data_IF_406757487285
#
_entry.id   IF_406757487285
#
_cell.length_a   1.000
_cell.length_b   1.000
_cell.length_c   1.000
_cell.angle_alpha   90.00
_cell.angle_beta   90.00
_cell.angle_gamma   90.00
#
_symmetry.space_group_name_H-M   'P 1'
#
loop_
_entity.id
_entity.type
_entity.pdbx_description
1 polymer ?
#
# COMPACT_ATOMS: atom_id res chain seq x y z
N UNK A 1 23.06 7.79 32.23
CA UNK A 1 22.75 7.37 30.43
C UNK A 1 21.82 7.89 29.67
N UNK A 2 22.11 8.14 28.62
CA UNK A 2 21.05 8.53 27.47
C UNK A 2 20.34 7.57 27.45
N UNK A 3 19.39 8.02 27.24
CA UNK A 3 17.88 6.73 26.33
C UNK A 3 17.93 7.08 24.44
N UNK A 4 17.76 5.87 24.18
CA UNK A 4 18.76 5.87 22.74
C UNK A 4 16.82 6.66 21.95
N UNK A 5 17.32 7.33 21.32
CA UNK A 5 16.20 7.79 20.34
C UNK A 5 15.78 6.77 19.14
N UNK A 6 14.96 6.08 19.02
CA UNK A 6 14.44 5.52 17.63
C UNK A 6 13.98 6.39 16.75
N UNK A 7 14.93 5.85 15.41
CA UNK A 7 14.00 6.83 14.44
C UNK A 7 12.39 6.81 14.10
N UNK A 8 12.05 7.69 13.90
CA UNK A 8 10.71 8.22 13.45
C UNK A 8 10.58 7.91 11.79
N UNK A 9 9.17 7.39 11.61
CA UNK A 9 8.96 7.51 10.66
C UNK A 9 7.76 8.57 10.12
N UNK A 10 7.73 9.34 8.90
CA UNK A 10 6.71 10.23 8.99
C UNK A 10 6.16 10.11 7.71
N UNK A 11 4.89 9.34 7.47
CA UNK A 11 3.98 9.39 6.55
C UNK A 11 3.65 11.01 5.44
N UNK A 12 4.29 11.20 4.62
CA UNK A 12 4.29 12.41 4.02
C UNK A 12 3.01 12.69 2.84
N UNK A 13 2.77 11.36 2.37
CA UNK A 13 1.77 11.01 1.22
C UNK A 13 0.63 9.76 1.69
N UNK A 14 -0.68 10.03 1.97
CA UNK A 14 -1.28 8.39 1.93
C UNK A 14 -2.14 8.44 0.58
N UNK A 15 -2.26 7.17 0.13
CA UNK A 15 -2.66 6.55 -1.34
C UNK A 15 -4.07 7.27 -1.06
N UNK A 16 -4.05 7.95 -2.80
CA UNK A 16 -5.23 8.44 -3.55
C UNK A 16 -6.29 7.44 -3.73
N UNK A 17 -7.41 7.36 -3.72
CA UNK A 17 -8.40 6.45 -4.19
C UNK A 17 -7.89 6.71 -6.08
N UNK A 18 -8.09 5.49 -6.72
CA UNK A 18 -7.85 5.12 -8.15
C UNK A 18 -8.87 4.79 -8.69
N UNK A 19 -9.20 5.60 -9.85
CA UNK A 19 -10.40 5.45 -10.65
C UNK A 19 -9.92 4.98 -12.18
N UNK A 20 -10.03 3.69 -12.72
CA UNK A 20 -9.40 3.36 -14.24
C UNK A 20 -10.89 3.07 -15.02
N UNK A 21 -10.84 3.27 -16.27
CA UNK A 21 -11.23 2.89 -17.10
C UNK A 21 -10.88 1.95 -17.77
N UNK A 22 -9.23 1.42 -17.80
CA UNK A 22 -8.92 0.46 -18.38
C UNK A 22 -8.49 -0.39 -17.79
N UNK A 23 -8.81 -0.39 -16.36
CA UNK A 23 -8.47 -1.71 -15.35
C UNK A 23 -7.08 -1.44 -14.95
N UNK A 24 -6.38 -0.69 -15.09
CA UNK A 24 -5.05 -0.27 -14.47
C UNK A 24 -4.67 0.76 -13.64
N UNK A 25 -3.91 0.78 -12.87
CA UNK A 25 -3.39 2.13 -11.92
C UNK A 25 -2.64 1.95 -11.33
N UNK A 26 -2.44 2.82 -10.18
CA UNK A 26 -1.29 2.67 -9.06
C UNK A 26 -1.52 3.48 -7.90
N UNK A 27 -1.22 2.86 -6.70
CA UNK A 27 -1.30 3.83 -5.36
C UNK A 27 0.12 4.14 -5.03
N UNK A 28 0.11 5.56 -4.53
CA UNK A 28 1.76 5.99 -4.07
C UNK A 28 1.53 6.14 -2.89
N UNK A 29 2.47 6.15 -1.43
CA UNK A 29 2.61 6.39 -0.31
C UNK A 29 4.34 7.00 -0.27
N UNK A 30 4.30 7.92 0.55
CA UNK A 30 5.38 8.75 0.61
C UNK A 30 5.68 8.67 2.02
N UNK A 31 7.25 8.38 2.91
CA UNK A 31 7.61 8.27 3.86
C UNK A 31 9.21 8.77 4.02
N UNK A 32 9.14 9.28 5.07
CA UNK A 32 10.84 10.15 5.25
C UNK A 32 10.99 9.80 6.65
N UNK A 33 12.28 9.98 7.08
CA UNK A 33 12.73 9.29 8.52
C UNK A 33 13.41 10.21 8.95
N UNK A 34 14.12 9.91 10.28
CA UNK A 34 15.19 11.32 10.74
C UNK A 34 16.34 11.08 11.04
N UNK A 35 16.43 9.81 10.73
CA UNK A 35 17.75 8.85 11.09
C UNK A 35 18.73 7.73 9.93
N UNK A 36 18.12 8.33 8.67
CA UNK A 36 18.79 8.47 7.66
C UNK A 36 19.04 6.31 7.58
N UNK A 37 17.24 5.51 8.09
CA UNK A 37 17.25 4.27 7.83
C UNK A 37 16.56 4.02 6.52
N UNK A 38 17.16 2.37 6.25
CA UNK A 38 16.54 2.72 4.94
C UNK A 38 14.62 1.92 4.66
N UNK A 39 14.23 2.77 4.26
CA UNK A 39 12.99 2.61 4.58
C UNK A 39 12.22 1.08 3.16
N UNK A 40 11.59 0.70 4.03
CA UNK A 40 10.83 -0.90 3.61
C UNK A 40 9.54 -0.29 2.89
N UNK A 41 8.63 -0.74 2.35
CA UNK A 41 6.86 -0.61 1.97
C UNK A 41 6.95 -2.16 1.73
N UNK A 42 5.77 -2.47 1.87
CA UNK A 42 4.90 -3.56 1.91
C UNK A 42 3.04 -3.07 1.48
N UNK A 43 2.85 -3.42 0.54
CA UNK A 43 1.48 -3.11 0.45
C UNK A 43 0.31 -4.14 0.49
N UNK A 44 -0.42 -4.08 1.42
CA UNK A 44 -2.00 -4.90 1.78
C UNK A 44 -3.15 -4.59 0.98
N UNK A 45 -3.99 -5.77 0.79
CA UNK A 45 -5.48 -5.05 0.59
C UNK A 45 -6.00 -5.90 1.33
N UNK A 46 -7.26 -5.62 1.29
CA UNK A 46 -8.44 -5.80 2.09
C UNK A 46 -9.96 -5.73 0.89
N UNK A 47 -10.54 -6.85 0.82
CA UNK A 47 -11.24 -7.30 -0.31
C UNK A 47 -12.49 -6.40 0.30
N UNK A 48 -13.32 -6.44 -0.47
CA UNK A 48 -14.94 -5.88 -0.27
C UNK A 48 -15.76 -6.11 0.44
N UNK A 49 -15.76 -7.19 0.67
CA UNK A 49 -16.08 -8.28 1.91
C UNK A 49 -15.82 -8.07 3.09
N UNK A 50 -14.35 -8.00 3.27
CA UNK A 50 -14.08 -7.57 4.68
C UNK A 50 -13.89 -6.87 5.57
N UNK A 51 -13.92 -6.77 6.90
CA UNK A 51 -13.81 -5.32 6.94
C UNK A 51 -12.70 -4.97 7.96
N UNK A 52 -11.88 -6.33 8.40
CA UNK A 52 -10.64 -5.81 9.54
C UNK A 52 -9.72 -6.73 8.78
N UNK A 53 -9.84 -7.73 8.22
CA UNK A 53 -8.59 -8.60 7.12
C UNK A 53 -7.71 -7.64 6.15
N UNK A 54 -6.75 -7.31 6.54
CA UNK A 54 -5.62 -6.83 5.83
C UNK A 54 -4.60 -8.50 5.29
N UNK A 55 -4.32 -8.58 3.87
CA UNK A 55 -3.49 -9.25 3.72
C UNK A 55 -2.22 -8.98 2.61
N UNK A 56 -0.85 -9.29 2.97
CA UNK A 56 0.05 -8.95 2.48
C UNK A 56 0.40 -8.82 0.91
N UNK A 57 0.37 -8.21 -0.04
CA UNK A 57 0.36 -8.60 -1.32
C UNK A 57 1.90 -9.17 -1.70
N UNK A 58 1.99 -10.26 -1.61
CA UNK A 58 3.31 -11.36 -1.68
C UNK A 58 3.60 -11.94 -3.12
N UNK A 59 2.53 -11.96 -4.13
CA UNK A 59 2.29 -12.33 -5.32
C UNK A 59 2.00 -11.70 -6.56
N UNK A 60 2.20 -11.31 -7.37
CA UNK A 60 1.58 -10.94 -8.84
C UNK A 60 0.25 -11.30 -8.97
N UNK A 61 0.14 -12.69 -8.92
CA UNK A 61 -1.47 -13.25 -9.25
C UNK A 61 -2.23 -13.55 -7.47
N UNK A 62 -2.06 -12.97 -6.58
CA UNK A 62 -2.62 -13.05 -5.18
C UNK A 62 -4.06 -13.00 -5.48
N UNK A 63 -4.25 -12.54 -6.28
CA UNK A 63 -6.09 -12.07 -6.58
C UNK A 63 -6.09 -12.44 -8.20
N UNK A 64 -7.54 -12.91 -8.14
CA UNK A 64 -7.63 -13.95 -9.74
C UNK A 64 -8.24 -12.25 -10.64
N UNK A 65 -7.31 -12.73 -11.81
CA UNK A 65 -7.66 -11.57 -12.68
C UNK A 65 -7.09 -10.65 -12.60
N UNK A 66 -6.18 -10.43 -11.23
CA UNK A 66 -5.90 -8.82 -11.17
C UNK A 66 -4.12 -8.86 -11.37
N UNK A 67 -3.35 -8.37 -11.74
CA UNK A 67 -1.79 -8.38 -11.37
C UNK A 67 -1.32 -7.17 -11.09
N UNK A 68 -0.40 -7.58 -9.79
CA UNK A 68 -0.33 -6.68 -9.08
C UNK A 68 1.66 -6.60 -9.53
N UNK A 69 2.12 -5.36 -9.27
CA UNK A 69 3.65 -4.99 -9.84
C UNK A 69 4.31 -3.65 -8.28
N UNK A 70 5.43 -4.13 -8.12
CA UNK A 70 6.22 -3.35 -7.27
C UNK A 70 5.33 -3.28 -5.51
N UNK A 71 4.65 -4.02 -5.40
CA UNK A 71 3.92 -4.26 -4.01
C UNK A 71 5.17 -4.28 -2.77
N UNK A 72 6.41 -3.99 -3.13
CA UNK A 72 7.31 -3.91 -1.80
C UNK A 72 8.03 -2.62 -2.10
N UNK A 73 7.57 -1.38 -3.02
CA UNK A 73 8.05 0.07 -3.32
C UNK A 73 6.77 0.86 -2.86
N UNK A 74 7.15 2.20 -2.79
CA UNK A 74 6.38 3.05 -2.63
C UNK A 74 5.37 3.05 -3.76
N UNK A 75 5.52 2.60 -4.42
CA UNK A 75 4.37 2.60 -5.44
C UNK A 75 3.52 1.24 -6.35
N UNK A 76 2.54 0.96 -5.60
CA UNK A 76 2.01 -0.01 -5.74
C UNK A 76 0.91 0.13 -7.52
N UNK A 77 1.72 -0.76 -7.90
CA UNK A 77 1.13 -1.03 -9.46
C UNK A 77 -0.25 -1.98 -9.47
N UNK A 78 -1.06 -2.17 -10.31
CA UNK A 78 -2.14 -2.76 -10.43
C UNK A 78 -2.53 -3.01 -11.78
N UNK A 79 -2.85 -3.98 -12.20
CA UNK A 79 -3.80 -4.13 -13.55
C UNK A 79 -4.60 -5.48 -13.52
N UNK A 80 -6.15 -4.83 -13.79
CA UNK A 80 -7.14 -5.93 -13.64
C UNK A 80 -7.70 -6.15 -15.31
N UNK A 81 -8.49 -6.94 -15.41
CA UNK A 81 -8.88 -7.78 -16.92
C UNK A 81 -10.56 -7.09 -17.48
N UNK A 82 -10.08 -5.35 -17.42
CA UNK A 82 -11.46 -4.76 -17.69
C UNK A 82 -12.67 -5.05 -16.92
N UNK A 83 -12.82 -5.17 -15.54
CA UNK A 83 -14.05 -6.14 -14.96
C UNK A 83 -14.25 -4.75 -13.76
N UNK A 84 -15.21 -5.10 -12.94
CA UNK A 84 -15.14 -4.31 -12.08
C UNK A 84 -15.00 -5.26 -10.67
N UNK A 85 -14.15 -6.23 -10.74
CA UNK A 85 -13.58 -7.21 -9.58
C UNK A 85 -13.20 -6.78 -8.82
N UNK A 86 -12.27 -5.26 -8.49
CA UNK A 86 -12.00 -4.75 -7.53
C UNK A 86 -12.49 -3.58 -6.42
N UNK A 87 -13.88 -3.33 -7.23
CA UNK A 87 -14.67 -2.24 -6.92
C UNK A 87 -14.86 -2.68 -4.87
N UNK A 88 -14.70 -1.74 -4.20
CA UNK A 88 -14.36 -2.01 -3.04
C UNK A 88 -13.58 -2.36 -2.50
N UNK A 89 -12.36 -3.13 -3.09
CA UNK A 89 -11.05 -3.16 -2.49
C UNK A 89 -10.51 -2.13 -1.92
N UNK A 90 -9.98 -2.54 -0.71
CA UNK A 90 -9.10 -1.46 -0.33
C UNK A 90 -7.43 -1.55 0.08
N UNK A 91 -6.63 -0.69 -0.09
CA UNK A 91 -4.84 -0.67 -0.06
C UNK A 91 -4.23 -0.22 1.00
N UNK A 92 -2.89 -0.32 1.52
CA UNK A 92 -2.64 0.18 2.33
C UNK A 92 -1.01 -0.11 2.13
N UNK A 93 -0.22 0.72 2.59
CA UNK A 93 1.21 0.27 2.68
C UNK A 93 1.45 0.38 3.84
N UNK A 94 2.15 -0.56 4.54
CA UNK A 94 3.05 -0.81 5.61
C UNK A 94 4.11 -0.84 5.40
N UNK A 95 5.13 0.58 6.40
CA UNK A 95 6.47 1.05 6.26
C UNK A 95 7.38 0.53 7.59
N UNK A 96 7.86 0.06 7.05
CA UNK A 96 9.15 -0.10 8.12
C UNK A 96 10.78 0.80 7.77
N UNK A 97 11.46 0.69 8.60
CA UNK A 97 12.86 1.04 8.90
C UNK A 97 13.74 0.66 9.30
N UNK A 98 15.08 0.22 8.93
CA UNK A 98 16.21 -0.57 9.66
C UNK A 98 16.81 0.23 10.91
N UNK A 99 16.15 1.01 11.06
CA UNK A 99 16.79 1.88 12.11
C UNK A 99 15.80 1.74 13.80
N UNK A 100 14.91 0.75 13.82
CA UNK A 100 14.11 0.66 14.49
C UNK A 100 12.92 1.30 14.46
N UNK A 101 12.27 2.19 13.90
CA UNK A 101 11.35 3.06 13.88
C UNK A 101 10.12 1.88 14.11
N UNK A 102 9.09 2.82 14.67
CA UNK A 102 7.78 1.73 15.10
C UNK A 102 7.14 2.19 13.73
N UNK A 103 6.45 0.79 13.31
CA UNK A 103 5.93 0.32 12.16
C UNK A 103 4.87 1.20 11.74
N UNK A 104 4.82 2.21 10.87
CA UNK A 104 3.72 3.10 10.45
C UNK A 104 2.75 2.50 8.94
N UNK A 105 1.59 2.82 8.94
CA UNK A 105 0.84 2.27 7.73
C UNK A 105 -0.33 3.29 7.38
N UNK A 106 -0.03 3.41 6.08
CA UNK A 106 -0.84 4.48 5.74
C UNK A 106 -2.55 4.38 6.33
N UNK A 107 -3.58 5.58 5.91
CA UNK A 107 -4.54 4.84 6.52
C UNK A 107 -5.77 3.91 6.24
N UNK A 108 -5.48 3.21 5.19
CA UNK A 108 -6.18 2.28 4.21
C UNK A 108 -7.75 2.67 3.72
N UNK A 109 -7.41 3.79 3.21
CA UNK A 109 -8.44 4.51 2.60
C UNK A 109 -8.77 4.64 1.08
N UNK A 110 -7.71 4.29 0.47
CA UNK A 110 -7.37 3.91 -0.73
C UNK A 110 -8.54 2.90 -1.66
N UNK A 111 -8.98 3.33 -2.75
CA UNK A 111 -9.98 2.34 -3.11
C UNK A 111 -10.01 2.58 -4.72
N UNK A 112 -10.04 1.43 -5.29
CA UNK A 112 -10.52 0.93 -6.79
C UNK A 112 -11.51 1.09 -7.32
N UNK A 113 -11.91 2.24 -8.10
CA UNK A 113 -13.20 2.30 -8.78
C UNK A 113 -12.91 2.65 -10.33
N UNK A 114 -13.87 1.15 -11.32
CA UNK A 114 -13.89 1.10 -12.24
C UNK A 114 -14.76 2.20 -12.69
N UNK A 115 -14.26 3.21 -13.79
CA UNK A 115 -14.87 4.13 -14.53
C UNK A 115 -15.53 3.38 -15.56
N UNK A 116 -16.10 3.99 -16.32
CA UNK A 116 -16.61 3.34 -17.49
C UNK A 116 -16.79 4.79 -18.75
#
# INVERSE_FOLDING_TARGET
MAAEVLETITVGTQPANSTSSSGAGTFVAAATVDQSGTITYQWQRQTAAATTRWVNISAADLDTGITYANYTTATLAYSALGDDSLDGYKYRCVINTSKGAETKRTNGAATVTFGS
#
